data_IF_229962982433
#
_entry.id   IF_229962982433
#
_cell.length_a   1.000
_cell.length_b   1.000
_cell.length_c   1.000
_cell.angle_alpha   90.00
_cell.angle_beta   90.00
_cell.angle_gamma   90.00
#
_symmetry.space_group_name_H-M   'P 1'
#
loop_
_entity.id
_entity.type
_entity.pdbx_description
1 polymer ?
#
# COMPACT_ATOMS: atom_id res chain seq x y z
N UNK A 1 -27.52 -20.56 41.19
CA UNK A 1 -27.66 -21.34 42.47
C UNK A 1 -26.23 -22.06 43.25
N UNK A 2 -25.24 -22.71 42.68
CA UNK A 2 -24.22 -22.77 42.75
C UNK A 2 -23.36 -21.82 42.72
N UNK A 3 -23.22 -20.93 42.06
CA UNK A 3 -22.37 -19.55 42.16
C UNK A 3 -22.67 -18.67 43.62
N UNK A 4 -23.85 -18.90 44.02
CA UNK A 4 -24.61 -18.07 45.11
C UNK A 4 -24.05 -18.81 46.41
N UNK A 5 -24.35 -20.39 46.22
CA UNK A 5 -23.29 -21.20 47.88
C UNK A 5 -22.12 -20.79 47.81
N UNK A 6 -20.97 -20.87 46.71
CA UNK A 6 -19.94 -20.53 46.28
C UNK A 6 -19.45 -19.13 47.21
N UNK A 7 -19.80 -18.23 46.53
CA UNK A 7 -19.86 -16.87 47.54
C UNK A 7 -20.33 -16.72 49.00
N UNK A 8 -21.25 -17.15 49.58
CA UNK A 8 -21.45 -17.70 50.35
C UNK A 8 -20.21 -18.17 51.36
N UNK A 9 -19.69 -19.23 50.89
CA UNK A 9 -18.70 -19.93 51.68
C UNK A 9 -17.43 -19.29 51.21
N UNK A 10 -17.40 -18.71 50.58
CA UNK A 10 -15.76 -17.85 50.58
C UNK A 10 -16.69 -16.77 51.81
N UNK A 11 -17.48 -16.22 51.60
CA UNK A 11 -17.62 -15.05 52.36
C UNK A 11 -17.95 -15.33 53.81
N UNK A 12 -17.88 -16.40 54.29
CA UNK A 12 -18.44 -16.54 55.39
C UNK A 12 -17.02 -17.56 56.48
N UNK A 13 -16.33 -17.98 55.61
CA UNK A 13 -14.71 -18.67 55.94
C UNK A 13 -13.80 -17.34 56.05
N UNK A 14 -13.75 -16.22 55.35
CA UNK A 14 -12.57 -14.94 55.83
C UNK A 14 -13.17 -14.27 57.19
N UNK A 15 -13.54 -14.53 58.52
CA UNK A 15 -13.03 -13.72 59.71
C UNK A 15 -11.61 -14.10 59.50
N UNK A 16 -11.18 -13.88 58.50
CA UNK A 16 -9.23 -13.93 59.37
C UNK A 16 -9.16 -12.45 58.16
N UNK A 17 -8.85 -11.37 59.08
CA UNK A 17 -8.06 -10.10 58.79
C UNK A 17 -7.05 -10.93 57.70
N UNK A 18 -6.99 -9.90 56.29
CA UNK A 18 -6.24 -10.65 55.13
C UNK A 18 -4.99 -10.31 56.03
N UNK A 19 -3.92 -11.20 56.15
CA UNK A 19 -2.66 -10.89 57.33
C UNK A 19 -2.01 -10.26 55.89
N UNK A 20 -1.93 -9.13 56.16
CA UNK A 20 -1.35 -7.54 55.55
C UNK A 20 0.19 -8.25 55.47
N UNK A 21 1.03 -9.12 56.59
CA UNK A 21 2.34 -9.33 56.82
C UNK A 21 2.46 -10.11 55.87
N UNK A 22 1.63 -11.42 55.35
CA UNK A 22 1.68 -12.40 54.47
C UNK A 22 1.84 -11.93 52.83
N UNK A 23 0.58 -10.77 52.89
CA UNK A 23 0.72 -10.15 51.30
C UNK A 23 1.70 -9.12 51.13
N UNK A 24 2.59 -8.49 52.48
CA UNK A 24 3.92 -8.09 52.55
C UNK A 24 5.13 -8.55 51.91
N UNK A 25 5.09 -9.85 52.94
CA UNK A 25 6.28 -11.19 52.36
C UNK A 25 5.95 -11.65 50.93
N UNK A 26 5.06 -12.01 50.09
CA UNK A 26 4.53 -12.07 48.97
C UNK A 26 5.15 -11.01 48.35
N UNK A 27 4.40 -9.46 47.99
CA UNK A 27 5.13 -8.55 47.44
C UNK A 27 6.47 -8.78 47.60
N UNK A 28 7.49 -9.05 48.87
CA UNK A 28 8.40 -8.34 48.78
C UNK A 28 9.36 -9.62 48.14
N UNK A 29 8.86 -10.44 48.30
CA UNK A 29 9.56 -11.92 47.64
C UNK A 29 9.17 -11.81 46.09
N UNK A 30 8.43 -10.99 45.54
CA UNK A 30 8.04 -10.92 43.85
C UNK A 30 8.72 -9.60 43.11
N UNK A 31 8.91 -9.00 44.45
CA UNK A 31 9.91 -7.24 44.35
C UNK A 31 10.99 -8.33 43.86
N UNK A 32 11.65 -8.67 44.54
CA UNK A 32 13.00 -9.25 45.08
C UNK A 32 13.43 -10.22 43.17
N UNK A 33 12.39 -11.01 43.16
CA UNK A 33 12.47 -11.84 41.58
C UNK A 33 12.31 -11.38 40.76
N UNK A 34 11.33 -10.24 40.54
CA UNK A 34 11.25 -9.18 39.19
C UNK A 34 12.27 -8.44 38.72
N UNK A 35 13.68 -8.39 39.44
CA UNK A 35 14.52 -8.14 38.37
C UNK A 35 15.26 -9.23 37.68
N UNK A 36 15.46 -10.81 38.27
CA UNK A 36 15.59 -11.76 37.81
C UNK A 36 14.73 -12.47 36.56
N UNK A 37 13.52 -12.50 36.94
CA UNK A 37 12.45 -12.49 35.73
C UNK A 37 12.82 -11.33 34.55
N UNK A 38 12.15 -10.04 35.12
CA UNK A 38 12.83 -9.44 33.86
C UNK A 38 14.11 -9.31 32.64
N UNK A 39 14.85 -9.68 33.68
CA UNK A 39 16.37 -10.10 32.87
C UNK A 39 15.81 -11.47 31.81
N UNK A 40 15.78 -12.53 32.43
CA UNK A 40 15.19 -13.70 31.59
C UNK A 40 14.45 -13.79 30.62
N UNK A 41 13.86 -12.60 30.73
CA UNK A 41 12.41 -13.08 29.88
C UNK A 41 12.68 -11.34 28.77
N UNK A 42 13.94 -10.34 29.08
CA UNK A 42 14.33 -9.68 27.85
C UNK A 42 15.35 -10.71 27.01
N UNK A 43 16.05 -11.47 28.37
CA UNK A 43 17.11 -12.38 26.87
C UNK A 43 15.95 -13.36 26.02
N UNK A 44 15.44 -14.22 26.80
CA UNK A 44 14.20 -14.71 25.93
C UNK A 44 14.03 -14.02 24.73
N UNK A 45 13.75 -12.71 24.83
CA UNK A 45 13.08 -12.08 23.82
C UNK A 45 13.70 -11.79 22.81
N UNK A 46 14.89 -11.09 23.46
CA UNK A 46 15.98 -11.17 21.94
C UNK A 46 16.41 -12.02 21.51
N UNK A 47 16.40 -13.74 22.06
CA UNK A 47 17.34 -14.68 21.68
C UNK A 47 15.76 -14.92 20.77
N UNK A 48 14.71 -15.04 20.84
CA UNK A 48 13.31 -15.49 19.90
C UNK A 48 13.26 -14.35 18.68
N UNK A 49 13.81 -12.93 18.67
CA UNK A 49 13.97 -11.98 17.56
C UNK A 49 14.84 -12.33 17.12
N UNK A 50 15.91 -13.29 17.26
CA UNK A 50 17.09 -13.83 16.49
C UNK A 50 16.89 -14.74 16.26
N UNK A 51 16.20 -15.77 16.49
CA UNK A 51 15.59 -17.08 15.76
C UNK A 51 14.88 -16.53 14.27
N UNK A 52 13.85 -15.77 14.33
CA UNK A 52 12.68 -15.42 13.60
C UNK A 52 13.56 -15.45 12.29
N UNK A 53 14.70 -14.53 11.80
CA UNK A 53 14.78 -14.33 10.22
C UNK A 53 15.75 -15.93 9.83
N UNK A 54 15.33 -17.02 10.60
CA UNK A 54 16.06 -18.43 10.43
C UNK A 54 14.88 -19.11 9.43
N UNK A 55 15.46 -19.41 8.20
CA UNK A 55 14.45 -20.49 7.25
C UNK A 55 13.87 -21.08 7.47
N UNK A 56 14.21 -21.75 8.51
CA UNK A 56 12.54 -22.81 8.84
C UNK A 56 11.75 -22.10 9.36
N UNK A 57 11.76 -20.97 9.71
CA UNK A 57 10.64 -20.07 10.17
C UNK A 57 10.19 -19.04 9.47
N UNK A 58 10.75 -18.96 8.33
CA UNK A 58 10.49 -17.93 7.23
C UNK A 58 9.89 -18.95 6.09
N UNK A 59 8.77 -19.31 6.61
CA UNK A 59 7.52 -19.92 5.07
C UNK A 59 7.67 -19.16 4.54
N UNK A 60 7.88 -19.13 2.94
CA UNK A 60 7.99 -18.26 1.84
C UNK A 60 6.75 -17.48 1.70
N UNK A 61 6.47 -16.63 0.45
CA UNK A 61 5.97 -16.15 0.26
C UNK A 61 4.12 -16.26 0.07
N UNK A 62 3.58 -16.78 1.19
CA UNK A 62 2.38 -17.39 1.68
C UNK A 62 1.00 -16.34 1.73
N UNK A 63 0.02 -16.56 0.12
CA UNK A 63 -0.98 -15.70 -0.19
C UNK A 63 -2.29 -16.68 0.87
N UNK A 64 -2.65 -16.09 1.64
CA UNK A 64 -3.73 -17.27 2.46
C UNK A 64 -4.94 -16.73 1.96
N UNK A 65 -5.72 -15.46 1.60
CA UNK A 65 -6.61 -15.63 0.46
C UNK A 65 -6.18 -16.14 -0.92
N UNK A 66 -7.32 -16.98 -1.49
CA UNK A 66 -7.21 -17.79 -3.19
C UNK A 66 -7.48 -16.72 -3.70
N UNK A 67 -8.19 -15.58 -3.64
CA UNK A 67 -8.36 -14.61 -4.79
C UNK A 67 -7.33 -13.80 -5.41
N UNK A 68 -6.50 -13.77 -4.63
CA UNK A 68 -4.79 -13.10 -4.89
C UNK A 68 -3.65 -14.27 -5.25
N UNK A 69 -3.94 -15.53 -5.45
CA UNK A 69 -3.20 -16.64 -6.15
C UNK A 69 -2.50 -15.86 -6.97
N UNK A 70 -1.02 -15.94 -6.98
CA UNK A 70 -0.63 -15.93 -8.63
C UNK A 70 -0.55 -16.91 -9.45
N UNK A 71 -0.83 -16.54 -10.85
CA UNK A 71 -1.09 -17.17 -11.95
C UNK A 71 -2.37 -17.05 -12.48
N UNK A 72 -3.39 -16.40 -12.22
CA UNK A 72 -4.96 -16.97 -12.74
C UNK A 72 -5.34 -15.41 -13.31
N UNK A 73 -4.62 -14.50 -13.41
CA UNK A 73 -4.65 -13.19 -14.06
C UNK A 73 -3.71 -13.01 -15.71
N UNK A 74 -4.10 -12.72 -16.86
CA UNK A 74 -3.38 -12.81 -17.66
C UNK A 74 -3.09 -11.10 -18.00
N UNK A 75 -2.00 -10.94 -18.23
CA UNK A 75 -1.39 -9.34 -18.42
C UNK A 75 -2.17 -9.12 -20.04
N UNK A 76 -2.90 -8.25 -19.83
CA UNK A 76 -3.27 -7.43 -20.71
C UNK A 76 -2.57 -6.14 -21.62
N UNK A 77 -2.04 -5.79 -20.62
CA UNK A 77 -1.13 -4.30 -20.74
C UNK A 77 0.13 -4.40 -21.64
N UNK A 78 -0.49 -4.49 -23.18
CA UNK A 78 0.49 -4.73 -24.37
C UNK A 78 0.88 -3.71 -24.98
N UNK A 79 1.73 -3.33 -26.22
CA UNK A 79 2.90 -3.02 -26.78
C UNK A 79 2.21 -1.52 -27.34
N UNK A 80 0.93 -1.32 -27.48
CA UNK A 80 0.13 -0.07 -27.52
C UNK A 80 -0.03 0.92 -26.34
N UNK A 81 -0.31 0.01 -25.47
CA UNK A 81 -0.64 0.87 -23.96
C UNK A 81 0.82 1.28 -23.49
N UNK A 82 1.93 0.61 -24.07
CA UNK A 82 3.32 1.33 -23.30
C UNK A 82 3.62 2.55 -25.01
N UNK A 83 3.42 2.30 -25.48
CA UNK A 83 3.53 3.00 -26.92
C UNK A 83 2.67 4.87 -26.31
N UNK A 84 1.49 4.66 -25.63
CA UNK A 84 0.73 5.09 -25.20
C UNK A 84 1.00 5.98 -24.10
N UNK A 85 1.82 5.15 -23.09
CA UNK A 85 2.02 5.50 -22.06
C UNK A 85 3.09 6.80 -22.14
N UNK A 86 4.46 6.05 -23.32
CA UNK A 86 5.47 6.50 -23.63
C UNK A 86 5.45 8.16 -24.01
N UNK A 87 4.29 8.66 -25.01
CA UNK A 87 3.64 9.36 -25.50
C UNK A 87 2.60 10.88 -24.28
N UNK A 88 2.08 10.05 -23.68
CA UNK A 88 2.07 10.67 -22.29
C UNK A 88 3.22 11.28 -21.03
N UNK A 89 4.58 10.48 -21.16
CA UNK A 89 5.97 11.21 -20.80
C UNK A 89 6.20 12.30 -21.25
N UNK A 90 6.11 11.96 -22.99
CA UNK A 90 6.84 13.41 -23.51
C UNK A 90 5.83 14.44 -23.44
N UNK A 91 3.96 14.36 -23.32
CA UNK A 91 3.22 15.60 -23.15
C UNK A 91 3.38 16.03 -21.41
N UNK A 92 3.93 15.11 -20.42
CA UNK A 92 4.29 15.62 -19.44
C UNK A 92 5.07 16.21 -18.56
N UNK A 93 6.54 16.02 -19.06
CA UNK A 93 7.63 16.73 -19.19
C UNK A 93 7.44 18.49 -19.72
N UNK A 94 6.55 18.35 -21.14
CA UNK A 94 6.55 19.90 -21.17
C UNK A 94 5.13 21.14 -20.07
N UNK A 95 5.08 19.74 -19.42
CA UNK A 95 3.95 20.39 -18.54
C UNK A 95 4.15 20.49 -17.23
N UNK A 96 5.37 20.00 -16.18
CA UNK A 96 5.79 19.47 -15.45
C UNK A 96 6.06 20.35 -14.34
N UNK A 97 6.73 21.75 -15.12
CA UNK A 97 7.07 23.22 -14.59
C UNK A 97 5.65 23.72 -14.48
N UNK A 98 5.02 23.69 -14.88
CA UNK A 98 3.64 24.77 -15.14
C UNK A 98 2.89 24.93 -13.69
N UNK A 99 2.25 25.71 -13.18
CA UNK A 99 1.65 25.81 -12.13
C UNK A 99 0.83 24.30 -12.00
N UNK A 100 0.02 24.31 -11.03
CA UNK A 100 -0.83 23.30 -10.23
C UNK A 100 -1.83 23.21 -11.07
N UNK A 101 -2.48 24.26 -11.51
CA UNK A 101 -3.76 24.30 -11.99
C UNK A 101 -3.67 23.92 -12.84
N UNK A 102 -2.65 24.39 -13.91
CA UNK A 102 -2.38 24.22 -15.19
C UNK A 102 -1.88 22.98 -15.29
N UNK A 103 -1.41 22.12 -14.88
CA UNK A 103 -0.98 20.37 -14.47
C UNK A 103 -2.61 20.16 -14.08
N UNK A 104 -3.17 20.17 -13.38
CA UNK A 104 -4.66 19.60 -13.35
C UNK A 104 -5.60 19.56 -13.86
N UNK A 105 -5.47 20.61 -15.11
CA UNK A 105 -6.65 21.14 -16.24
C UNK A 105 -5.74 20.27 -16.95
N UNK A 106 -4.90 19.75 -17.81
CA UNK A 106 -4.01 19.30 -18.79
C UNK A 106 -4.77 17.77 -18.49
N UNK A 107 -4.32 17.20 -17.02
CA UNK A 107 -4.63 15.79 -16.51
C UNK A 107 -6.61 15.32 -16.78
N UNK A 108 -7.16 16.59 -16.54
CA UNK A 108 -8.55 16.52 -16.04
C UNK A 108 -9.29 16.28 -17.68
N UNK A 109 -8.37 17.28 -19.00
CA UNK A 109 -8.76 17.22 -20.12
C UNK A 109 -8.81 15.96 -20.76
N UNK A 110 -7.42 15.36 -20.30
CA UNK A 110 -6.78 14.11 -20.85
C UNK A 110 -7.96 12.91 -20.15
N UNK A 111 -8.43 13.08 -18.91
CA UNK A 111 -9.39 12.29 -18.44
C UNK A 111 -10.99 12.44 -19.44
N UNK A 112 -11.20 13.43 -19.77
CA UNK A 112 -12.54 13.49 -19.98
C UNK A 112 -12.78 13.23 -21.81
N UNK A 113 -11.33 13.56 -22.32
CA UNK A 113 -11.46 12.96 -23.84
C UNK A 113 -11.35 11.51 -23.67
N UNK A 114 -11.05 10.31 -22.94
CA UNK A 114 -11.00 9.08 -21.88
C UNK A 114 -12.09 8.70 -21.67
N UNK A 115 -13.18 9.64 -21.77
CA UNK A 115 -14.62 9.49 -21.58
C UNK A 115 -14.72 8.61 -19.81
N UNK A 116 -13.93 9.29 -18.94
CA UNK A 116 -14.13 9.07 -17.32
C UNK A 116 -14.80 10.58 -16.69
N UNK A 117 -15.12 10.69 -15.79
CA UNK A 117 -15.98 11.56 -14.83
C UNK A 117 -15.17 11.70 -13.89
N UNK A 118 -14.16 13.28 -14.62
CA UNK A 118 -13.12 13.62 -13.72
C UNK A 118 -13.33 14.90 -13.06
N UNK A 119 -12.93 15.15 -12.30
CA UNK A 119 -13.02 16.41 -11.27
C UNK A 119 -12.10 16.74 -10.66
N UNK A 120 -11.95 18.13 -10.68
CA UNK A 120 -10.71 18.74 -10.23
C UNK A 120 -10.97 19.19 -8.57
N UNK A 121 -10.36 18.90 -7.64
CA UNK A 121 -10.19 19.78 -5.97
C UNK A 121 -9.11 20.63 -5.85
N UNK A 122 -9.47 21.63 -5.59
CA UNK A 122 -8.41 22.64 -5.11
C UNK A 122 -8.31 22.33 -3.89
N UNK A 123 -7.44 22.48 -2.79
CA UNK A 123 -6.98 22.65 -1.39
C UNK A 123 -6.41 23.61 -0.83
N UNK A 124 -6.45 24.70 0.17
CA UNK A 124 -5.36 24.68 1.18
C UNK A 124 -5.33 24.28 2.31
N UNK A 125 -4.39 23.50 3.04
CA UNK A 125 -3.50 22.84 3.94
C UNK A 125 -2.99 23.70 4.87
N UNK A 126 -2.85 24.00 6.33
CA UNK A 126 -2.31 25.20 6.66
C UNK A 126 -1.45 23.95 7.79
N UNK A 127 -0.03 23.28 7.12
CA UNK A 127 0.84 22.16 8.02
C UNK A 127 1.58 23.26 8.77
N UNK A 128 1.90 23.08 10.13
CA UNK A 128 2.47 23.40 11.08
C UNK A 128 3.67 24.92 10.90
N UNK A 129 3.22 25.69 10.55
CA UNK A 129 3.37 27.03 9.58
C UNK A 129 3.76 27.74 8.20
N UNK A 130 3.74 26.26 7.54
CA UNK A 130 3.19 26.53 6.43
C UNK A 130 1.94 26.13 5.42
N UNK A 131 1.23 27.21 4.52
CA UNK A 131 0.09 27.07 4.05
C UNK A 131 0.52 26.53 3.14
N UNK A 132 -0.04 25.69 2.41
CA UNK A 132 0.40 24.80 0.69
C UNK A 132 -0.74 24.47 0.23
N UNK A 133 -0.98 25.41 -0.48
CA UNK A 133 -2.14 24.96 -1.82
C UNK A 133 -1.33 24.44 -3.26
N UNK A 134 -2.47 23.56 -3.35
CA UNK A 134 -2.50 23.03 -4.04
C UNK A 134 -3.79 22.44 -5.10
N UNK A 135 -3.97 21.40 -5.91
CA UNK A 135 -4.88 21.57 -6.87
C UNK A 135 -4.86 19.48 -7.23
N UNK A 136 -5.26 18.45 -6.87
CA UNK A 136 -5.38 17.55 -6.91
C UNK A 136 -6.56 16.99 -7.95
N UNK A 137 -6.53 16.45 -8.88
CA UNK A 137 -7.16 15.62 -9.55
C UNK A 137 -7.48 14.07 -9.72
N UNK A 138 -8.89 14.09 -10.27
CA UNK A 138 -9.55 12.85 -9.86
C UNK A 138 -10.68 12.30 -10.71
N UNK A 139 -10.42 11.03 -11.28
CA UNK A 139 -11.25 10.59 -11.94
C UNK A 139 -11.89 9.28 -12.16
N UNK A 140 -13.22 9.18 -12.19
CA UNK A 140 -13.94 7.56 -11.46
C UNK A 140 -14.20 7.14 -13.31
N UNK A 141 -13.90 5.59 -12.53
CA UNK A 141 -14.44 4.78 -13.87
C UNK A 141 -15.32 3.91 -13.29
N UNK A 142 -16.79 3.90 -13.71
CA UNK A 142 -17.98 3.34 -13.20
C UNK A 142 -17.43 2.08 -13.91
N UNK A 143 -17.74 0.52 -13.14
CA UNK A 143 -17.33 -0.41 -13.58
C UNK A 143 -18.77 -1.21 -14.11
N UNK A 144 -18.55 -1.54 -15.53
CA UNK A 144 -20.19 -1.74 -15.97
C UNK A 144 -20.66 -2.65 -15.01
N UNK A 145 -19.85 -4.09 -14.54
CA UNK A 145 -20.54 -5.30 -13.19
C UNK A 145 -20.27 -4.71 -11.65
N UNK A 146 -19.98 -3.79 -11.85
CA UNK A 146 -20.30 -3.37 -10.14
C UNK A 146 -21.23 -2.84 -10.26
N UNK A 147 -21.53 -3.15 -8.64
CA UNK A 147 -22.94 -2.68 -8.06
C UNK A 147 -22.45 -1.14 -7.14
N UNK A 148 -21.45 -0.31 -7.60
CA UNK A 148 -20.63 0.81 -7.29
C UNK A 148 -20.57 0.89 -5.93
N UNK A 149 -20.86 -0.20 -5.45
CA UNK A 149 -20.92 -0.10 -3.53
C UNK A 149 -19.12 0.35 -3.23
N UNK A 150 -18.11 -0.69 -4.35
CA UNK A 150 -16.79 -0.90 -3.83
C UNK A 150 -16.05 -0.13 -4.84
N UNK A 151 -14.73 0.20 -4.39
CA UNK A 151 -13.60 1.02 -5.17
C UNK A 151 -12.38 0.88 -4.89
N UNK A 152 -11.36 0.99 -6.12
CA UNK A 152 -9.92 0.68 -5.94
C UNK A 152 -9.50 2.34 -5.98
N UNK A 153 -8.43 2.68 -5.46
CA UNK A 153 -7.60 3.59 -5.70
C UNK A 153 -6.23 3.07 -6.81
N UNK A 154 -6.08 3.90 -7.90
CA UNK A 154 -4.77 3.76 -8.64
C UNK A 154 -4.21 5.39 -8.03
N UNK A 155 -3.56 6.08 -7.61
CA UNK A 155 -2.85 7.39 -7.29
C UNK A 155 -1.81 7.06 -7.54
N UNK A 156 -1.07 8.25 -8.31
CA UNK A 156 0.37 9.07 -8.41
C UNK A 156 0.23 10.02 -7.74
N UNK A 157 1.66 11.02 -7.38
CA UNK A 157 1.61 12.04 -7.03
C UNK A 157 2.54 12.53 -8.08
N UNK A 158 2.70 13.90 -8.34
CA UNK A 158 3.27 15.01 -8.95
C UNK A 158 4.47 14.77 -8.70
N UNK A 159 4.86 14.77 -7.22
CA UNK A 159 6.52 14.97 -6.46
C UNK A 159 6.59 13.34 -6.00
N UNK A 160 7.74 12.78 -6.19
CA UNK A 160 7.91 11.33 -5.79
C UNK A 160 8.47 11.80 -4.58
N UNK A 161 8.59 10.42 -3.80
CA UNK A 161 9.31 10.87 -2.43
C UNK A 161 10.95 11.18 -2.49
N UNK A 162 11.91 11.38 -3.17
CA UNK A 162 12.59 11.98 -3.58
C UNK A 162 12.92 13.22 -3.91
N UNK A 163 11.69 13.89 -4.32
CA UNK A 163 11.46 14.92 -4.64
C UNK A 163 11.19 15.41 -6.51
N UNK A 164 12.18 13.77 -7.07
CA UNK A 164 11.91 14.00 -8.39
C UNK A 164 10.31 14.12 -8.89
N UNK A 165 10.72 14.48 -10.27
CA UNK A 165 8.94 14.43 -11.10
C UNK A 165 8.63 12.97 -10.72
N UNK A 166 7.59 12.62 -10.73
CA UNK A 166 7.36 10.72 -10.69
C UNK A 166 6.39 10.77 -12.52
N UNK A 167 7.06 11.32 -13.41
CA UNK A 167 6.83 11.74 -15.36
C UNK A 167 6.34 10.45 -15.30
N UNK A 168 6.89 8.90 -15.02
CA UNK A 168 6.94 7.79 -15.43
C UNK A 168 5.57 7.24 -14.70
N UNK A 169 5.09 7.95 -13.43
CA UNK A 169 4.06 7.03 -12.91
C UNK A 169 2.64 7.39 -13.12
N UNK A 170 2.67 8.89 -13.00
CA UNK A 170 1.71 9.33 -14.04
C UNK A 170 1.36 9.01 -15.53
N UNK A 171 2.14 9.15 -16.25
CA UNK A 171 1.93 7.93 -17.56
C UNK A 171 1.62 6.71 -17.56
N UNK A 172 1.89 5.97 -16.31
CA UNK A 172 1.33 4.81 -16.65
C UNK A 172 -0.01 4.66 -15.63
N UNK A 173 -0.20 5.20 -15.00
CA UNK A 173 -1.84 5.73 -14.51
C UNK A 173 -2.36 6.02 -15.62
N UNK A 174 -2.13 7.27 -16.68
CA UNK A 174 -2.57 7.74 -17.71
C UNK A 174 -3.02 6.05 -19.06
N UNK A 175 -1.98 5.70 -19.09
CA UNK A 175 -2.23 4.65 -19.98
C UNK A 175 -2.74 3.47 -19.06
N UNK A 176 -2.84 3.18 -18.34
CA UNK A 176 -3.65 1.88 -17.37
C UNK A 176 -5.29 2.84 -17.09
N UNK A 177 -5.58 3.93 -17.61
CA UNK A 177 -6.93 4.82 -17.24
C UNK A 177 -7.51 3.77 -18.96
N UNK A 178 -6.70 3.90 -19.74
CA UNK A 178 -7.50 3.81 -21.21
C UNK A 178 -7.33 1.79 -21.34
N UNK A 179 -6.64 1.33 -20.41
CA UNK A 179 -6.56 -0.18 -20.35
C UNK A 179 -8.21 -0.28 -19.88
N UNK A 180 -8.43 0.47 -18.33
CA UNK A 180 -9.50 0.08 -17.94
C UNK A 180 -10.90 0.24 -18.47
N UNK A 181 -11.04 1.40 -19.73
CA UNK A 181 -11.61 2.04 -20.51
C UNK A 181 -11.82 0.89 -21.42
N UNK A 182 -10.53 0.19 -21.80
CA UNK A 182 -10.98 -1.02 -22.74
C UNK A 182 -11.86 -2.23 -22.31
N UNK A 183 -11.72 -2.15 -21.75
CA UNK A 183 -11.78 -3.76 -20.59
C UNK A 183 -13.12 -3.54 -19.75
N UNK A 184 -13.81 -4.73 -20.13
CA UNK A 184 -15.17 -4.57 -19.52
C UNK A 184 -15.88 -5.35 -17.84
N UNK A 185 -14.19 -6.22 -17.98
CA UNK A 185 -14.89 -7.35 -17.17
C UNK A 185 -14.43 -7.26 -15.42
N UNK A 186 -14.32 -5.92 -15.05
CA UNK A 186 -14.23 -5.37 -13.86
C UNK A 186 -15.32 -5.42 -12.95
N UNK A 187 -15.01 -5.68 -11.72
CA UNK A 187 -15.92 -5.91 -10.38
C UNK A 187 -16.28 -4.57 -9.54
N UNK A 188 -15.37 -3.56 -9.82
CA UNK A 188 -15.22 -2.63 -8.55
C UNK A 188 -15.12 -1.19 -9.28
N UNK A 189 -15.86 -0.19 -8.77
CA UNK A 189 -15.17 1.19 -9.44
C UNK A 189 -13.91 1.25 -9.20
N UNK A 190 -12.89 2.31 -10.17
CA UNK A 190 -11.65 2.14 -10.03
C UNK A 190 -11.48 3.60 -10.10
N UNK A 191 -10.85 4.58 -8.85
CA UNK A 191 -10.15 5.63 -8.71
C UNK A 191 -8.85 6.09 -9.19
N UNK A 192 -8.93 6.73 -10.35
CA UNK A 192 -7.76 7.35 -10.58
C UNK A 192 -7.37 8.68 -9.51
N UNK A 193 -6.13 8.77 -9.38
CA UNK A 193 -6.28 9.91 -8.42
C UNK A 193 -4.50 10.83 -8.85
N UNK A 194 -4.30 11.69 -8.87
CA UNK A 194 -3.04 12.36 -9.18
C UNK A 194 -3.05 12.99 -8.20
N UNK A 195 -2.43 13.42 -7.16
CA UNK A 195 -1.70 14.26 -6.16
C UNK A 195 -1.06 15.29 -6.14
N UNK A 196 -1.24 16.64 -6.53
CA UNK A 196 0.18 17.46 -6.26
C UNK A 196 0.57 17.43 -4.75
N UNK A 197 1.81 17.55 -4.27
CA UNK A 197 2.68 18.34 -2.87
C UNK A 197 2.33 16.55 -2.11
N UNK A 198 2.32 15.75 -2.79
CA UNK A 198 2.15 13.99 -2.52
C UNK A 198 1.32 13.86 -1.41
N UNK A 199 1.92 13.43 0.16
CA UNK A 199 1.43 13.51 1.34
C UNK A 199 -0.24 14.80 1.70
N UNK A 200 0.44 15.92 1.45
CA UNK A 200 -1.10 17.14 1.41
C UNK A 200 -1.62 16.73 1.10
N UNK A 201 -1.68 16.74 -0.70
CA UNK A 201 -2.49 16.27 -1.00
C UNK A 201 -3.46 15.44 -1.39
N UNK A 202 -3.07 14.22 -0.48
CA UNK A 202 -3.55 13.04 -0.63
C UNK A 202 -4.25 13.28 0.82
N UNK A 203 -3.74 13.82 2.10
CA UNK A 203 -4.92 13.85 3.08
C UNK A 203 -6.14 15.07 2.54
N UNK A 204 -5.47 15.86 2.01
CA UNK A 204 -6.85 16.80 1.59
C UNK A 204 -7.85 15.98 0.87
N UNK A 205 -7.39 15.29 -0.21
CA UNK A 205 -8.21 14.53 -1.06
C UNK A 205 -9.11 13.25 -0.11
N UNK A 206 -8.62 12.46 0.60
CA UNK A 206 -8.98 11.77 1.67
C UNK A 206 -9.87 12.55 2.92
N UNK A 207 -9.71 13.42 3.12
CA UNK A 207 -10.75 14.26 4.15
C UNK A 207 -11.53 14.64 3.18
N UNK A 208 -11.50 15.32 1.85
CA UNK A 208 -12.74 15.77 1.08
C UNK A 208 -13.47 14.55 1.14
N UNK A 209 -13.25 13.21 0.40
CA UNK A 209 -13.63 11.85 0.29
C UNK A 209 -14.59 11.17 1.70
N UNK A 210 -14.21 11.68 2.81
CA UNK A 210 -14.72 11.09 3.92
C UNK A 210 -15.56 12.01 4.57
N UNK A 211 -15.77 13.53 4.29
CA UNK A 211 -16.77 14.57 4.70
C UNK A 211 -16.19 15.08 5.85
N UNK A 212 -14.82 15.12 6.23
CA UNK A 212 -14.55 15.26 7.08
C UNK A 212 -14.36 17.11 7.44
N UNK A 213 -14.06 17.84 6.12
CA UNK A 213 -13.81 19.06 5.80
C UNK A 213 -14.07 19.88 7.27
N UNK A 214 -13.53 20.79 7.84
CA UNK A 214 -14.13 20.85 8.84
C UNK A 214 -14.04 22.33 8.99
N UNK A 215 -13.77 23.15 7.81
CA UNK A 215 -13.28 24.67 7.85
C UNK A 215 -13.55 25.03 5.99
N UNK A 216 -14.26 25.89 5.54
CA UNK A 216 -14.12 26.85 3.74
C UNK A 216 -15.02 25.46 3.00
N UNK A 217 -16.15 26.55 3.05
CA UNK A 217 -17.38 26.94 1.51
C UNK A 217 -16.45 25.99 -0.36
N UNK A 218 -15.18 26.34 -0.34
CA UNK A 218 -14.29 25.91 -1.22
C UNK A 218 -13.98 24.22 -1.85
N UNK A 219 -14.02 23.87 -0.37
CA UNK A 219 -14.10 22.26 -0.42
C UNK A 219 -14.82 21.61 -0.83
N UNK A 220 -16.37 22.16 -0.78
CA UNK A 220 -17.34 21.50 -1.33
C UNK A 220 -17.90 21.26 -2.53
N UNK A 221 -17.04 21.12 -3.93
CA UNK A 221 -17.81 20.45 -4.66
C UNK A 221 -18.45 19.06 -4.42
N UNK A 222 -19.37 18.91 -4.95
CA UNK A 222 -19.83 17.92 -5.02
C UNK A 222 -18.79 16.76 -5.37
N UNK A 223 -18.15 16.20 -5.12
CA UNK A 223 -17.18 15.24 -5.23
C UNK A 223 -17.92 14.19 -5.97
N UNK A 224 -18.01 13.43 -6.82
CA UNK A 224 -18.57 12.25 -7.50
C UNK A 224 -17.77 10.89 -6.02
N UNK A 225 -18.87 10.73 -5.52
CA UNK A 225 -18.96 9.66 -4.50
C UNK A 225 -18.52 7.81 -5.18
N UNK A 226 -17.64 7.16 -5.15
CA UNK A 226 -17.54 5.61 -4.99
C UNK A 226 -17.77 5.22 -4.12
N UNK A 227 -18.94 4.32 -3.76
CA UNK A 227 -18.60 3.35 -2.74
C UNK A 227 -17.46 3.22 -1.77
N UNK A 228 -16.83 2.01 -0.99
CA UNK A 228 -16.47 2.37 -0.08
C UNK A 228 -14.93 1.72 -0.79
N UNK A 229 -13.76 2.76 -0.08
CA UNK A 229 -12.47 2.16 -0.79
C UNK A 229 -12.03 0.75 -0.17
N UNK A 230 -11.51 -0.04 -0.67
CA UNK A 230 -10.55 -1.37 -0.76
C UNK A 230 -9.06 -1.34 -0.29
N UNK A 231 -9.20 -0.26 -1.42
CA UNK A 231 -7.33 -0.59 -1.74
C UNK A 231 -6.62 0.19 -2.54
N UNK A 232 -5.53 0.63 -2.08
CA UNK A 232 -5.06 1.52 -2.63
C UNK A 232 -3.42 0.83 -3.43
N UNK A 233 -3.35 1.47 -4.44
CA UNK A 233 -1.66 1.30 -5.09
C UNK A 233 -1.40 2.48 -5.60
N UNK A 234 -0.50 3.13 -4.75
CA UNK A 234 0.42 4.21 -5.21
C UNK A 234 1.64 3.82 -5.96
N UNK A 235 1.55 4.67 -7.24
CA UNK A 235 2.97 4.56 -8.42
C UNK A 235 3.60 5.56 -8.26
N UNK A 236 4.92 5.12 -8.01
CA UNK A 236 6.00 6.25 -7.54
C UNK A 236 7.21 5.98 -8.31
N UNK A 237 7.81 6.38 -9.81
CA UNK A 237 8.32 6.09 -10.33
C UNK A 237 9.24 7.63 -11.00
N UNK A 238 10.36 7.70 -9.94
CA UNK A 238 10.87 9.23 -10.35
C UNK A 238 11.66 9.16 -11.54
N UNK A 239 11.49 10.48 -12.28
CA UNK A 239 12.35 10.59 -13.30
C UNK A 239 11.73 9.70 -14.74
N UNK A 240 12.64 9.75 -15.84
CA UNK A 240 12.34 8.97 -17.01
C UNK A 240 13.33 7.46 -17.50
N UNK A 241 14.41 8.39 -16.33
CA UNK A 241 15.56 6.44 -16.75
C UNK A 241 14.73 5.05 -16.35
N UNK A 242 15.70 4.21 -16.41
CA UNK A 242 15.02 3.08 -16.24
C UNK A 242 15.40 2.37 -14.73
N UNK A 243 14.83 1.45 -13.91
CA UNK A 243 14.60 0.79 -12.58
C UNK A 243 15.68 0.36 -12.55
N UNK A 244 16.40 -0.29 -11.60
CA UNK A 244 17.28 -1.68 -11.46
C UNK A 244 16.04 -2.38 -10.66
N UNK A 245 15.39 -1.83 -9.34
CA UNK A 245 14.72 -2.83 -8.33
C UNK A 245 13.40 -2.17 -8.18
N UNK A 246 12.20 -2.94 -7.88
CA UNK A 246 11.11 -2.31 -6.94
C UNK A 246 10.83 -2.43 -5.51
N UNK A 247 10.79 -0.93 -5.07
CA UNK A 247 11.18 -0.84 -3.52
C UNK A 247 9.49 -1.08 -3.38
N UNK A 248 9.18 -1.56 -2.50
CA UNK A 248 7.59 -1.80 -1.64
C UNK A 248 7.38 -0.81 -0.58
N UNK A 249 6.89 0.10 -0.12
CA UNK A 249 6.71 0.92 0.62
C UNK A 249 4.92 0.83 1.52
N UNK A 250 5.00 0.63 2.76
CA UNK A 250 4.10 -0.07 3.24
C UNK A 250 2.95 0.59 4.83
N UNK A 251 4.09 0.82 4.83
CA UNK A 251 3.97 1.89 6.37
C UNK A 251 3.28 2.78 6.82
N UNK A 252 2.25 2.96 7.47
CA UNK A 252 1.14 3.83 7.83
C UNK A 252 1.32 4.65 9.16
N UNK A 253 0.42 5.38 9.01
CA UNK A 253 0.81 6.54 10.59
C UNK A 253 0.68 5.46 12.13
N UNK A 254 1.64 5.87 12.66
CA UNK A 254 1.79 5.06 14.42
C UNK A 254 1.64 3.54 13.99
N UNK A 255 2.19 3.04 12.62
CA UNK A 255 3.19 1.46 12.99
C UNK A 255 1.80 0.90 12.21
N UNK A 256 1.05 1.37 11.81
CA UNK A 256 -0.54 0.29 10.91
C UNK A 256 0.48 -0.02 9.88
N UNK A 257 0.19 -1.12 9.30
CA UNK A 257 0.22 -1.98 8.61
C UNK A 257 -0.77 -2.57 7.53
N UNK A 258 -1.26 -2.40 5.89
CA UNK A 258 -2.05 -3.20 5.33
C UNK A 258 -2.01 -4.81 5.31
N UNK A 259 -2.83 -5.50 4.85
CA UNK A 259 -2.91 -6.76 4.58
C UNK A 259 -1.42 -7.32 4.02
N UNK A 260 -0.96 -8.01 4.12
CA UNK A 260 0.68 -8.93 3.85
C UNK A 260 -0.07 -9.94 3.02
N UNK A 261 -1.13 -10.23 2.14
CA UNK A 261 -1.50 -10.86 0.96
C UNK A 261 -1.69 -9.33 0.21
N UNK A 262 -1.70 -8.63 0.15
CA UNK A 262 -1.58 -7.36 -0.99
C UNK A 262 -0.01 -7.29 -1.44
N UNK A 263 0.61 -7.26 -0.18
CA UNK A 263 2.29 -7.42 -0.79
C UNK A 263 2.86 -8.35 -1.33
N UNK A 264 2.24 -9.67 -1.03
CA UNK A 264 3.01 -10.73 -1.45
C UNK A 264 2.14 -11.27 -3.11
N UNK A 265 1.29 -10.70 -3.17
CA UNK A 265 0.33 -10.77 -4.42
C UNK A 265 1.44 -9.56 -5.86
N UNK A 266 1.86 -8.36 -5.03
CA UNK A 266 2.91 -7.44 -5.73
C UNK A 266 3.61 -8.56 -6.20
N UNK A 267 4.81 -9.15 -5.05
CA UNK A 267 6.14 -9.01 -5.28
C UNK A 267 5.48 -10.58 -6.04
N UNK A 268 4.58 -11.49 -6.19
CA UNK A 268 4.81 -12.66 -7.13
C UNK A 268 4.21 -11.99 -8.39
N UNK A 269 3.53 -11.12 -8.82
CA UNK A 269 3.55 -10.52 -9.98
C UNK A 269 4.93 -10.44 -10.28
N UNK A 270 5.30 -9.51 -9.93
CA UNK A 270 6.57 -9.12 -10.09
C UNK A 270 7.79 -10.09 -10.32
N UNK A 271 7.59 -11.46 -10.04
CA UNK A 271 8.46 -12.17 -9.91
C UNK A 271 7.77 -13.30 -11.20
N UNK A 272 6.84 -12.99 -11.49
CA UNK A 272 6.43 -14.02 -12.63
C UNK A 272 6.12 -13.10 -14.21
N UNK A 273 6.61 -12.02 -14.13
CA UNK A 273 6.68 -10.92 -15.49
C UNK A 273 7.83 -11.45 -16.28
N UNK A 274 7.66 -11.63 -17.39
CA UNK A 274 9.27 -12.37 -18.27
C UNK A 274 9.65 -11.13 -18.84
N UNK A 275 10.78 -10.56 -18.25
CA UNK A 275 11.78 -10.76 -17.51
C UNK A 275 11.31 -10.88 -15.89
N UNK A 276 12.01 -11.29 -14.89
CA UNK A 276 11.43 -11.14 -13.60
C UNK A 276 12.20 -9.56 -13.04
N UNK A 277 11.03 -9.02 -12.46
CA UNK A 277 11.47 -7.84 -11.39
C UNK A 277 12.11 -8.13 -10.23
N UNK A 278 13.22 -7.66 -9.96
CA UNK A 278 13.97 -7.70 -8.84
C UNK A 278 12.84 -6.89 -7.43
N UNK A 279 12.71 -7.47 -6.62
CA UNK A 279 11.99 -6.21 -5.72
C UNK A 279 12.18 -6.77 -4.62
N UNK A 280 12.49 -5.57 -3.42
CA UNK A 280 13.27 -5.02 -2.19
C UNK A 280 11.90 -4.80 -1.41
N UNK A 281 12.18 -4.44 -0.18
CA UNK A 281 11.40 -4.04 0.81
C UNK A 281 12.26 -2.62 1.29
N UNK A 282 11.40 -1.47 0.71
CA UNK A 282 11.95 0.02 1.24
C UNK A 282 13.04 0.13 -0.02
N UNK A 283 14.27 1.35 0.21
CA UNK A 283 15.07 1.74 -0.64
C UNK A 283 16.61 0.98 -0.76
N UNK A 284 16.29 -0.53 0.07
CA UNK A 284 17.43 -1.31 -0.18
C UNK A 284 18.08 -1.84 -1.22
N UNK A 285 18.43 -1.65 -2.10
CA UNK A 285 19.08 -2.46 -3.53
C UNK A 285 20.35 -3.35 -3.22
N UNK A 286 21.30 -3.05 -1.99
CA UNK A 286 22.15 -3.45 -1.49
C UNK A 286 22.29 -4.10 -0.35
N UNK A 287 22.37 -5.06 0.31
CA UNK A 287 22.98 -4.97 1.22
C UNK A 287 23.86 -5.96 2.00
N UNK A 288 24.39 -5.55 2.93
CA UNK A 288 25.85 -5.27 3.13
C UNK A 288 26.59 -6.92 3.16
N UNK A 289 25.81 -7.63 3.36
CA UNK A 289 26.14 -9.09 3.47
C UNK A 289 25.61 -10.46 2.81
N UNK A 290 26.06 -9.67 1.34
CA UNK A 290 25.28 -10.48 0.40
C UNK A 290 25.82 -11.72 -0.04
N UNK A 291 27.75 -11.62 0.24
CA UNK A 291 28.57 -12.52 0.14
C UNK A 291 28.93 -13.37 1.19
N UNK A 292 28.32 -13.24 2.67
CA UNK A 292 28.31 -14.13 3.27
C UNK A 292 27.78 -15.44 3.29
N UNK A 293 28.47 -16.44 3.88
CA UNK A 293 28.08 -18.21 4.09
C UNK A 293 26.54 -17.95 4.53
N UNK A 294 26.44 -17.21 5.13
CA UNK A 294 24.68 -16.81 5.69
C UNK A 294 24.02 -16.02 5.23
N UNK A 295 24.40 -15.58 3.95
CA UNK A 295 23.35 -14.85 4.18
C UNK A 295 22.12 -14.29 3.67
N UNK A 296 21.62 -15.23 3.74
CA UNK A 296 19.82 -15.66 3.33
C UNK A 296 19.67 -15.00 4.96
N UNK A 297 20.28 -15.53 6.04
CA UNK A 297 19.95 -14.97 7.50
C UNK A 297 19.70 -13.73 7.63
N UNK A 298 21.48 -13.07 7.27
CA UNK A 298 21.44 -11.93 7.82
C UNK A 298 20.97 -10.92 6.77
N UNK A 299 20.20 -11.50 5.41
CA UNK A 299 19.10 -10.68 4.48
C UNK A 299 18.40 -10.16 5.52
N UNK A 300 17.15 -11.36 5.63
CA UNK A 300 16.43 -11.51 6.55
C UNK A 300 15.88 -10.63 7.77
N UNK A 301 17.36 -10.47 8.46
CA UNK A 301 17.31 -9.80 9.65
C UNK A 301 17.67 -8.36 9.64
N UNK A 302 18.10 -8.40 8.36
CA UNK A 302 18.37 -6.32 7.58
C UNK A 302 17.07 -6.48 7.10
N UNK A 303 16.68 -6.99 6.72
CA UNK A 303 14.84 -6.15 6.00
C UNK A 303 14.10 -6.32 7.41
N UNK A 304 14.30 -7.22 8.47
CA UNK A 304 12.87 -7.25 9.20
C UNK A 304 13.23 -5.71 10.22
N UNK A 305 14.74 -5.96 10.51
CA UNK A 305 15.22 -4.55 11.15
C UNK A 305 15.37 -3.02 10.63
N UNK A 306 14.87 -3.44 9.23
CA UNK A 306 14.77 -2.22 8.74
C UNK A 306 13.33 -1.88 8.62
N UNK A 307 12.55 -2.48 8.40
CA UNK A 307 11.18 -1.96 8.69
C UNK A 307 10.81 -1.88 10.04
N UNK A 308 11.43 -2.83 11.12
CA UNK A 308 10.75 -2.26 12.31
C UNK A 308 11.35 -0.49 12.37
N UNK A 309 12.24 -0.28 11.65
CA UNK A 309 13.01 0.99 11.73
C UNK A 309 11.62 1.73 11.43
N UNK A 310 11.61 1.73 10.37
CA UNK A 310 10.25 2.64 9.49
C UNK A 310 9.10 2.49 10.47
N UNK A 311 8.77 1.08 11.15
CA UNK A 311 7.68 1.07 11.91
C UNK A 311 7.75 1.99 13.38
N UNK A 312 8.87 2.29 13.84
CA UNK A 312 9.06 2.83 15.02
C UNK A 312 8.92 3.63 15.03
N UNK A 313 9.99 4.19 14.08
CA UNK A 313 9.30 6.05 13.72
C UNK A 313 8.11 6.88 14.13
N UNK A 314 6.99 5.54 13.41
CA UNK A 314 5.67 6.11 12.92
C UNK A 314 4.84 7.04 12.56
N UNK A 315 5.75 7.26 11.36
CA UNK A 315 5.76 8.33 10.24
C UNK A 315 5.65 7.71 9.18
N UNK A 316 4.33 7.85 8.16
CA UNK A 316 3.95 7.65 6.98
C UNK A 316 4.93 7.57 6.15
N UNK A 317 5.71 6.18 5.85
CA UNK A 317 6.78 6.29 4.77
C UNK A 317 6.72 6.88 3.25
N UNK A 318 5.50 6.78 2.66
CA UNK A 318 4.97 7.32 1.77
C UNK A 318 3.60 7.41 1.74
N UNK A 319 2.97 8.26 0.53
CA UNK A 319 1.56 8.84 0.60
C UNK A 319 0.35 7.41 0.89
N UNK A 320 0.97 6.57 0.41
CA UNK A 320 -0.63 4.77 0.76
C UNK A 320 -0.16 4.73 2.18
N UNK A 321 0.86 5.08 3.27
CA UNK A 321 0.24 5.28 4.80
C UNK A 321 -0.46 6.18 5.42
N UNK A 322 -0.71 6.70 4.21
CA UNK A 322 -2.44 8.05 4.90
C UNK A 322 -3.10 7.23 5.10
N UNK A 323 -3.62 6.35 3.75
CA UNK A 323 -4.59 5.55 3.66
C UNK A 323 -4.93 4.74 4.74
N UNK A 324 -4.34 4.11 5.29
CA UNK A 324 -4.21 3.12 6.70
C UNK A 324 -5.00 3.53 7.44
N UNK A 325 -5.26 4.83 7.76
CA UNK A 325 -5.58 5.05 8.78
C UNK A 325 -7.38 5.37 8.39
N UNK A 326 -7.74 5.13 7.49
CA UNK A 326 -9.15 4.66 7.07
C UNK A 326 -9.22 3.64 7.01
N UNK A 327 -8.65 2.70 7.60
CA UNK A 327 -8.78 1.28 7.25
C UNK A 327 -8.70 0.45 5.69
N UNK A 328 -7.80 1.90 4.78
CA UNK A 328 -8.10 1.43 3.89
C UNK A 328 -6.30 0.70 3.41
N UNK A 329 -6.29 -0.86 2.91
CA UNK A 329 -5.23 -1.21 2.65
C UNK A 329 -4.26 -0.63 1.58
N UNK A 330 -3.34 -0.13 1.77
CA UNK A 330 -2.61 0.22 0.93
C UNK A 330 -0.86 0.23 0.93
N UNK A 331 -0.45 0.04 -0.59
CA UNK A 331 0.96 -0.14 -0.86
C UNK A 331 1.18 1.47 -2.37
N UNK A 332 2.37 1.54 -1.77
CA UNK A 332 3.20 2.80 -2.41
C UNK A 332 4.08 1.57 -3.34
N UNK A 333 4.39 1.37 -4.40
CA UNK A 333 5.33 0.97 -5.73
C UNK A 333 5.86 1.95 -6.07
N UNK A 334 7.70 1.81 -5.56
CA UNK A 334 8.57 3.28 -5.96
C UNK A 334 9.05 2.49 -7.05
N UNK A 335 10.31 2.89 -7.79
CA UNK A 335 11.09 2.59 -8.56
C UNK A 335 12.05 3.18 -8.31
N UNK A 336 13.40 2.16 -7.81
CA UNK A 336 14.12 2.37 -7.03
C UNK A 336 15.90 2.56 -8.65
N UNK A 337 15.66 3.44 -8.71
CA UNK A 337 16.85 3.75 -10.46
C UNK A 337 18.05 3.26 -9.30
N UNK A 338 18.91 2.22 -10.83
CA UNK A 338 19.65 1.46 -9.62
C UNK A 338 21.20 1.62 -11.16
N UNK A 339 22.36 2.09 -10.60
CA UNK A 339 23.34 2.52 -11.64
C UNK A 339 24.59 0.56 -11.46
N UNK A 340 24.03 -0.32 -10.93
CA UNK A 340 24.79 -1.30 -10.25
C UNK A 340 24.95 -2.55 -11.15
N UNK A 341 23.65 -2.45 -11.54
CA UNK A 341 22.87 -4.01 -12.39
C UNK A 341 22.31 -3.35 -12.89
N UNK A 342 23.15 -3.21 -14.25
CA UNK A 342 22.93 -2.62 -15.61
C UNK A 342 22.18 -3.77 -16.39
N UNK A 343 22.11 -4.95 -16.18
CA UNK A 343 21.37 -6.38 -16.64
C UNK A 343 20.05 -6.79 -16.28
N UNK A 344 20.06 -6.11 -15.28
CA UNK A 344 18.41 -6.13 -14.59
C UNK A 344 17.33 -4.84 -14.57
N UNK A 345 18.02 -3.66 -15.33
CA UNK A 345 17.49 -2.59 -15.67
C UNK A 345 15.95 -2.92 -16.46
N UNK A 346 15.01 -2.60 -15.51
CA UNK A 346 13.23 -2.67 -16.05
C UNK A 346 12.54 -1.00 -16.66
N UNK A 347 12.83 -0.91 -17.91
CA UNK A 347 12.55 0.48 -18.60
C UNK A 347 10.68 0.36 -18.35
N UNK A 348 10.05 1.91 -18.99
CA UNK A 348 9.01 2.11 -18.57
C UNK A 348 8.06 1.10 -19.10
N UNK A 349 8.16 0.45 -20.08
CA UNK A 349 6.78 -0.73 -20.58
C UNK A 349 6.55 -1.56 -19.95
N UNK A 350 7.72 -1.86 -18.57
CA UNK A 350 7.26 -2.88 -17.39
C UNK A 350 6.69 -2.47 -16.20
N UNK A 351 6.53 -0.97 -15.91
CA UNK A 351 5.80 -0.64 -15.07
C UNK A 351 4.70 -0.59 -15.25
N UNK A 352 3.87 -0.13 -16.46
CA UNK A 352 2.14 -0.66 -16.85
C UNK A 352 1.90 -1.86 -16.39
N UNK A 353 2.80 -3.21 -16.55
CA UNK A 353 2.34 -4.44 -16.27
C UNK A 353 2.37 -5.42 -14.91
N UNK A 354 2.68 -4.38 -14.19
CA UNK A 354 2.93 -4.59 -12.86
C UNK A 354 1.52 -4.67 -11.69
N UNK A 355 1.04 -2.94 -12.24
CA UNK A 355 -0.30 -2.42 -11.41
C UNK A 355 -1.56 -3.46 -11.99
N UNK A 356 -1.50 -3.47 -13.12
CA UNK A 356 -2.82 -4.52 -14.18
C UNK A 356 -2.68 -5.69 -13.61
N UNK A 357 -2.14 -6.69 -13.20
CA UNK A 357 -2.47 -8.08 -12.32
C UNK A 357 -2.85 -8.02 -11.35
N UNK A 358 -1.90 -6.93 -10.13
CA UNK A 358 -2.47 -6.72 -9.04
C UNK A 358 -3.89 -6.28 -8.65
N UNK A 359 -4.17 -5.22 -9.45
CA UNK A 359 -5.47 -4.27 -9.69
C UNK A 359 -6.51 -5.55 -9.93
N UNK A 360 -6.07 -6.13 -10.98
CA UNK A 360 -7.50 -7.05 -11.79
C UNK A 360 -7.48 -8.18 -10.55
N UNK A 361 -6.58 -8.85 -9.71
CA UNK A 361 -6.99 -9.23 -8.31
C UNK A 361 -7.94 -9.16 -7.41
N UNK A 362 -7.25 -7.82 -7.30
CA UNK A 362 -8.09 -7.15 -6.08
C UNK A 362 -9.48 -6.69 -6.42
N UNK A 363 -9.54 -6.66 -7.98
CA UNK A 363 -11.04 -5.90 -8.29
C UNK A 363 -11.58 -7.79 -8.16
N UNK A 364 -10.95 -8.71 -8.75
CA UNK A 364 -11.99 -10.15 -8.31
C UNK A 364 -12.09 -10.99 -7.18
N UNK A 365 -11.50 -10.22 -6.29
CA UNK A 365 -11.36 -10.59 -5.15
C UNK A 365 -12.75 -10.71 -3.95
N UNK A 366 -13.81 -9.56 -4.65
CA UNK A 366 -15.05 -8.90 -4.09
C UNK A 366 -16.01 -9.93 -4.43
N UNK A 367 -16.17 -10.71 -5.89
CA UNK A 367 -17.12 -11.60 -6.65
C UNK A 367 -17.30 -13.08 -5.66
N UNK A 368 -16.02 -13.28 -4.80
CA UNK A 368 -16.03 -14.68 -4.45
C UNK A 368 -17.03 -14.84 -3.10
N UNK A 369 -17.06 -13.83 -2.14
CA UNK A 369 -18.57 -13.71 -1.01
C UNK A 369 -19.79 -14.24 -2.06
N UNK A 370 -20.07 -14.38 -3.50
CA UNK A 370 -20.94 -15.06 -3.95
C UNK A 370 -20.76 -16.17 -4.71
N UNK A 371 -20.38 -17.58 -4.54
CA UNK A 371 -20.69 -18.86 -5.33
C UNK A 371 -19.38 -19.12 -6.09
N UNK A 372 -18.62 -20.16 -5.67
CA UNK A 372 -17.54 -20.57 -6.56
C UNK A 372 -17.43 -20.94 -7.27
N UNK A 373 -18.70 -21.47 -8.56
CA UNK A 373 -18.81 -22.03 -9.39
C UNK A 373 -18.62 -21.16 -11.38
N UNK A 374 -18.53 -19.81 -10.32
CA UNK A 374 -18.49 -18.87 -11.99
C UNK A 374 -16.94 -18.60 -12.14
N UNK A 375 -16.11 -18.76 -11.68
CA UNK A 375 -14.67 -18.14 -11.70
C UNK A 375 -13.91 -18.58 -12.95
N UNK A 376 -14.39 -19.93 -13.38
CA UNK A 376 -13.80 -20.81 -14.81
C UNK A 376 -13.97 -20.22 -15.99
N UNK A 377 -15.06 -19.44 -16.00
CA UNK A 377 -15.60 -18.74 -17.07
C UNK A 377 -15.45 -17.71 -18.25
N UNK A 378 -14.76 -16.47 -16.89
CA UNK A 378 -14.70 -15.23 -17.09
C UNK A 378 -13.32 -14.61 -17.41
N UNK A 379 -12.42 -15.30 -17.62
CA UNK A 379 -11.08 -15.17 -18.27
C UNK A 379 -11.00 -15.73 -19.71
N UNK A 380 -10.72 -15.32 -20.78
CA UNK A 380 -10.10 -16.45 -21.78
C UNK A 380 -9.10 -16.93 -21.68
N UNK A 381 -9.22 -18.23 -21.17
CA UNK A 381 -7.85 -18.88 -21.49
C UNK A 381 -7.50 -19.30 -22.98
N UNK A 382 -6.80 -18.26 -23.18
CA UNK A 382 -5.96 -18.75 -24.89
C UNK A 382 -4.94 -19.81 -24.33
N UNK A 383 -4.94 -21.10 -24.98
CA UNK A 383 -4.07 -22.05 -24.65
C UNK A 383 -3.37 -21.31 -26.32
N UNK A 384 -1.67 -21.21 -25.68
CA UNK A 384 -0.78 -21.66 -26.64
C UNK A 384 0.27 -21.48 -25.99
#
# INVERSE_FOLDING_TARGET
>A
MLVSKLKEKWLTKDGKTVDLEKQARILRFLQRITPIITFLLFFAGTIWILVLPHEKYNKGTYISENALLPGQANVEYGYNDIRTAEDYVQKLIGIQDKDSETRAQFIHEEFRQSGFVSAIQRFDMDTIGHNTKGTNIFAIHKAPRSDGKEALILSASWISRTGEFNTNGIAALLSLAKLFKRNVYWAKDIILLITDQGKVGTQAWLNAYHGIDEKDEISAIVMPRSGAIQGVINLDFPGTQDYETLGIFFEGVNGQLPNLDLINTIVAVAERINPPISVTLHDDASYPFANHKYGTYFRSLFYMLQSMKYLVFGHPSSDAGLYLRYRIDAVTIYGIVGSTHLNNLFGFGRIGRLPDPAICKLVLKMRSNLDPGTIVSSCPSMHV
#
